data_IF_222805134462
#
_entry.id   IF_222805134462
#
_cell.length_a   1.000
_cell.length_b   1.000
_cell.length_c   1.000
_cell.angle_alpha   90.00
_cell.angle_beta   90.00
_cell.angle_gamma   90.00
#
_symmetry.space_group_name_H-M   'P 1'
#
loop_
_entity.id
_entity.type
_entity.pdbx_description
1 polymer ?
#
# COMPACT_ATOMS: atom_id res chain seq x y z
N UNK A 1 14.83 32.82 19.54
CA UNK A 1 14.85 32.42 18.02
C UNK A 1 13.08 32.21 17.49
N UNK A 2 12.36 32.96 16.99
CA UNK A 2 11.08 32.31 16.71
C UNK A 2 11.48 31.27 15.86
N UNK A 3 10.34 30.16 16.01
CA UNK A 3 10.17 28.90 15.35
C UNK A 3 10.51 29.22 13.67
N UNK A 4 10.07 30.08 13.15
CA UNK A 4 10.42 30.18 11.67
C UNK A 4 11.56 30.20 11.24
N UNK A 5 12.87 30.81 12.21
CA UNK A 5 13.87 31.05 11.45
C UNK A 5 14.71 29.62 11.83
N UNK A 6 13.83 28.83 12.55
CA UNK A 6 15.24 27.36 13.04
C UNK A 6 15.77 25.94 12.07
N UNK A 7 14.78 26.31 10.85
CA UNK A 7 14.65 25.57 9.63
C UNK A 7 15.67 26.14 8.65
N UNK A 8 15.89 27.06 8.77
CA UNK A 8 17.12 28.43 8.20
C UNK A 8 18.09 28.54 8.68
N UNK A 9 18.29 28.61 10.03
CA UNK A 9 19.22 27.97 10.28
C UNK A 9 20.26 26.76 10.49
N UNK A 10 19.36 25.54 10.67
CA UNK A 10 20.00 24.40 11.15
C UNK A 10 19.90 23.59 9.76
N UNK A 11 18.92 24.02 8.94
CA UNK A 11 18.63 22.93 7.51
C UNK A 11 20.05 23.27 6.53
N UNK A 12 19.87 22.61 5.23
CA UNK A 12 20.53 22.46 4.13
C UNK A 12 18.91 23.51 3.33
N UNK A 13 19.59 24.45 2.58
CA UNK A 13 18.42 24.89 1.50
C UNK A 13 18.46 24.22 0.41
N UNK A 14 17.57 23.46 0.25
CA UNK A 14 17.00 22.72 -0.71
C UNK A 14 16.16 23.04 -2.33
N UNK A 15 15.57 24.67 -1.83
CA UNK A 15 15.07 25.40 -2.39
C UNK A 15 14.87 24.92 -4.01
N UNK A 16 15.79 25.68 -4.68
CA UNK A 16 16.37 24.95 -6.67
C UNK A 16 15.66 23.44 -6.76
N UNK A 17 16.12 22.67 -5.51
CA UNK A 17 15.77 21.47 -5.96
C UNK A 17 14.58 20.91 -5.79
N UNK A 18 13.99 21.39 -4.75
CA UNK A 18 12.37 21.60 -4.57
C UNK A 18 11.48 22.43 -5.95
N UNK A 19 11.70 23.76 -6.34
CA UNK A 19 11.74 23.87 -7.22
C UNK A 19 11.39 22.94 -8.82
N UNK A 20 12.40 22.08 -8.87
CA UNK A 20 12.68 21.63 -9.96
C UNK A 20 11.66 20.39 -9.65
N UNK A 21 11.48 19.83 -8.74
CA UNK A 21 11.10 18.20 -7.89
C UNK A 21 9.38 18.98 -8.56
N UNK A 22 9.13 19.64 -7.85
CA UNK A 22 7.69 20.62 -7.61
C UNK A 22 7.20 21.00 -9.00
N UNK A 23 7.69 21.44 -10.15
CA UNK A 23 7.61 21.71 -11.43
C UNK A 23 7.55 20.21 -12.00
N UNK A 24 8.28 19.42 -11.96
CA UNK A 24 7.82 17.63 -12.36
C UNK A 24 6.79 17.38 -12.00
N UNK A 25 6.67 17.44 -11.03
CA UNK A 25 5.10 16.84 -9.96
C UNK A 25 3.75 17.18 -11.12
N UNK A 26 4.03 18.74 -11.41
CA UNK A 26 3.25 19.43 -11.71
C UNK A 26 2.66 19.13 -13.26
N UNK A 27 3.79 18.86 -13.96
CA UNK A 27 3.92 18.67 -15.75
C UNK A 27 2.93 17.70 -15.76
N UNK A 28 2.51 17.87 -17.07
CA UNK A 28 1.54 16.69 -17.66
C UNK A 28 2.23 15.05 -17.49
N UNK A 29 1.63 14.18 -16.95
CA UNK A 29 2.06 12.54 -17.03
C UNK A 29 2.30 11.90 -18.37
N UNK A 30 2.68 11.07 -19.29
CA UNK A 30 2.68 10.30 -20.17
C UNK A 30 1.46 9.06 -19.24
N UNK A 31 0.05 8.88 -20.01
CA UNK A 31 -0.98 8.04 -19.87
C UNK A 31 -0.11 7.24 -20.49
N UNK A 32 0.05 5.77 -20.18
CA UNK A 32 0.64 4.38 -20.71
C UNK A 32 -0.74 3.87 -20.63
N UNK A 33 -1.38 3.52 -21.65
CA UNK A 33 -2.56 3.21 -22.07
C UNK A 33 -3.07 1.22 -21.68
N UNK A 34 -4.40 1.17 -21.46
CA UNK A 34 -4.64 -0.26 -21.28
C UNK A 34 -4.61 -1.11 -22.44
N UNK A 35 -3.80 -0.35 -24.16
CA UNK A 35 -4.15 -1.24 -24.84
C UNK A 35 -3.94 -2.78 -24.55
N UNK A 36 -4.43 -3.83 -24.88
CA UNK A 36 -4.42 -5.53 -24.91
C UNK A 36 -3.20 -5.51 -25.71
N UNK A 37 -1.79 -5.03 -25.16
CA UNK A 37 -0.94 -5.59 -25.77
C UNK A 37 -0.84 -6.93 -25.99
N UNK A 38 -0.47 -7.34 -27.38
CA UNK A 38 -0.67 -9.05 -27.89
C UNK A 38 0.53 -9.55 -27.15
N UNK A 39 1.91 -9.13 -26.90
CA UNK A 39 2.91 -9.23 -26.46
C UNK A 39 3.02 -9.65 -24.89
N UNK A 40 1.59 -8.76 -24.02
CA UNK A 40 1.20 -9.28 -22.49
C UNK A 40 0.66 -11.31 -22.79
N UNK A 41 -0.37 -10.91 -23.82
CA UNK A 41 -0.48 -12.81 -23.59
C UNK A 41 -0.05 -13.60 -23.86
N UNK A 42 1.25 -13.18 -24.93
CA UNK A 42 2.17 -13.71 -25.11
C UNK A 42 3.23 -14.62 -23.86
N UNK A 43 3.64 -13.40 -23.13
CA UNK A 43 3.99 -13.74 -22.18
C UNK A 43 3.66 -14.55 -21.31
N UNK A 44 2.28 -14.04 -20.72
CA UNK A 44 1.51 -14.70 -19.97
C UNK A 44 1.22 -16.52 -20.48
N UNK A 45 1.03 -16.86 -21.92
CA UNK A 45 0.80 -17.94 -22.38
C UNK A 45 2.31 -18.68 -22.18
N UNK A 46 3.22 -17.93 -22.40
CA UNK A 46 5.03 -18.81 -22.36
C UNK A 46 5.16 -18.82 -20.86
N UNK A 47 4.66 -18.21 -20.49
CA UNK A 47 5.23 -18.88 -18.51
C UNK A 47 4.32 -19.91 -17.93
N UNK A 48 3.37 -20.51 -18.37
CA UNK A 48 2.35 -21.59 -18.17
C UNK A 48 1.52 -21.50 -17.41
N UNK A 49 1.53 -20.05 -16.75
CA UNK A 49 0.83 -19.94 -15.68
C UNK A 49 -0.47 -19.52 -16.14
N UNK A 50 -1.59 -20.11 -14.78
CA UNK A 50 -2.87 -19.84 -15.72
C UNK A 50 -2.98 -18.31 -15.34
N UNK A 51 -3.42 -17.58 -16.39
CA UNK A 51 -3.51 -15.71 -15.59
C UNK A 51 -4.92 -15.54 -15.29
N UNK A 52 -5.16 -15.28 -14.08
CA UNK A 52 -6.06 -14.45 -13.36
C UNK A 52 -6.82 -13.62 -14.60
N UNK A 53 -7.94 -13.87 -15.13
CA UNK A 53 -8.29 -13.22 -16.30
C UNK A 53 -9.35 -12.09 -15.39
N UNK A 54 -9.56 -10.45 -15.70
CA UNK A 54 -8.81 -10.60 -17.11
C UNK A 54 -7.57 -9.72 -16.68
N UNK A 55 -6.88 -9.58 -18.08
CA UNK A 55 -5.64 -9.02 -18.09
C UNK A 55 -5.94 -7.89 -18.62
N UNK A 56 -7.21 -6.84 -18.53
CA UNK A 56 -7.30 -5.63 -18.24
C UNK A 56 -6.78 -4.50 -17.51
N UNK A 57 -5.82 -4.01 -17.71
CA UNK A 57 -5.51 -2.63 -16.77
C UNK A 57 -6.08 -1.56 -17.38
N UNK A 58 -6.25 -0.28 -15.83
CA UNK A 58 -6.94 1.09 -16.71
C UNK A 58 -5.38 1.78 -16.50
N UNK A 59 -6.01 2.45 -17.01
CA UNK A 59 -4.60 3.75 -17.47
C UNK A 59 -3.80 3.99 -16.16
N UNK A 60 -2.45 4.12 -16.36
CA UNK A 60 -1.56 4.58 -15.48
C UNK A 60 -0.61 6.01 -16.34
N UNK A 61 -0.14 6.35 -14.86
CA UNK A 61 -0.03 7.88 -15.26
C UNK A 61 2.17 7.68 -14.44
N UNK A 62 2.61 8.04 -15.49
CA UNK A 62 3.98 7.93 -15.58
C UNK A 62 4.72 9.07 -15.57
N UNK A 63 5.80 9.77 -14.56
CA UNK A 63 6.08 10.93 -14.52
C UNK A 63 7.52 10.67 -14.07
N UNK A 64 8.60 11.29 -15.08
CA UNK A 64 9.86 11.42 -15.32
C UNK A 64 10.42 12.71 -14.28
N UNK A 65 10.85 12.49 -13.11
CA UNK A 65 11.16 13.39 -12.34
C UNK A 65 12.61 13.51 -11.87
N UNK A 66 12.76 14.87 -12.62
CA UNK A 66 14.44 14.87 -12.51
C UNK A 66 15.18 15.05 -11.25
N UNK A 67 14.72 14.98 -10.51
CA UNK A 67 15.31 14.99 -9.10
C UNK A 67 14.50 14.13 -7.76
N UNK A 68 14.99 13.73 -6.93
CA UNK A 68 14.06 13.30 -5.23
C UNK A 68 13.91 14.00 -4.66
N UNK A 69 12.97 14.74 -3.60
CA UNK A 69 13.23 15.65 -2.53
C UNK A 69 14.28 15.29 -1.65
N UNK A 70 14.68 14.15 -1.30
CA UNK A 70 15.78 13.17 -0.14
C UNK A 70 16.89 12.79 -0.89
N UNK A 71 16.71 12.86 -2.56
CA UNK A 71 18.27 12.36 -3.26
C UNK A 71 18.23 13.00 -4.22
N UNK A 72 19.31 13.53 -4.98
CA UNK A 72 19.42 14.08 -6.31
C UNK A 72 19.90 12.86 -7.45
N UNK A 73 18.67 12.20 -7.49
CA UNK A 73 18.68 11.09 -8.69
C UNK A 73 17.59 10.88 -9.40
N UNK A 74 17.22 10.89 -10.68
CA UNK A 74 16.36 11.04 -11.43
C UNK A 74 15.66 9.06 -11.54
N UNK A 75 14.53 9.61 -11.61
CA UNK A 75 13.75 8.48 -11.57
C UNK A 75 12.34 8.09 -12.05
N UNK A 76 11.90 7.84 -12.43
CA UNK A 76 10.14 7.26 -12.87
C UNK A 76 9.65 6.98 -11.71
N UNK A 77 8.28 7.60 -11.79
CA UNK A 77 7.22 7.23 -11.17
C UNK A 77 5.99 6.93 -12.01
N UNK A 78 5.79 5.57 -11.14
CA UNK A 78 4.34 5.19 -12.18
C UNK A 78 3.50 4.82 -10.96
N UNK A 79 2.26 6.01 -11.06
CA UNK A 79 0.97 6.03 -10.46
C UNK A 79 -0.42 5.01 -11.45
N UNK A 80 -0.63 4.08 -10.68
CA UNK A 80 -1.75 3.24 -11.19
C UNK A 80 -2.67 3.68 -10.52
N UNK A 81 -3.96 3.56 -11.31
CA UNK A 81 -5.36 4.26 -11.53
C UNK A 81 -5.93 4.19 -9.86
N UNK A 82 -5.61 2.51 -9.32
CA UNK A 82 -5.95 2.82 -7.69
C UNK A 82 -5.28 3.50 -7.09
N UNK A 83 -3.38 4.14 -7.31
CA UNK A 83 -2.81 5.21 -6.02
C UNK A 83 -3.47 6.35 -6.55
N UNK A 84 -4.09 6.93 -7.86
CA UNK A 84 -4.87 7.94 -7.71
C UNK A 84 -6.15 8.51 -6.72
N UNK A 85 -6.81 7.18 -7.19
CA UNK A 85 -8.08 7.01 -6.19
C UNK A 85 -7.76 7.01 -5.28
N UNK A 86 -6.79 6.41 -4.53
CA UNK A 86 -6.68 6.42 -2.59
C UNK A 86 -6.23 8.19 -2.60
N UNK A 87 -5.36 8.29 -3.12
CA UNK A 87 -4.91 9.76 -3.15
C UNK A 87 -6.16 10.93 -3.57
N UNK A 88 -6.64 10.70 -3.98
CA UNK A 88 -8.00 11.51 -4.50
C UNK A 88 -9.02 11.71 -3.11
N UNK A 89 -9.05 9.91 -2.70
CA UNK A 89 -10.07 10.08 -1.56
C UNK A 89 -9.45 10.62 0.07
N UNK A 90 -8.00 10.54 -0.29
CA UNK A 90 -7.30 11.28 1.04
C UNK A 90 -7.61 12.94 0.93
N UNK A 91 -7.46 13.63 -0.67
CA UNK A 91 -7.03 15.10 -0.98
C UNK A 91 -8.67 15.01 -0.68
N UNK A 92 -10.07 14.45 -0.53
CA UNK A 92 -11.47 14.69 -0.37
C UNK A 92 -11.26 14.88 1.53
N UNK A 93 -11.23 13.95 1.91
CA UNK A 93 -11.19 13.85 3.38
C UNK A 93 -10.07 15.43 4.09
N UNK A 94 -9.10 15.89 3.82
CA UNK A 94 -8.72 16.42 3.90
C UNK A 94 -8.53 17.96 3.79
N UNK A 95 -9.85 18.39 3.12
CA UNK A 95 -10.70 19.39 2.39
C UNK A 95 -10.83 20.01 3.87
N UNK A 96 -10.76 21.15 4.25
CA UNK A 96 -11.34 22.14 5.30
C UNK A 96 -12.74 22.44 4.47
N UNK A 97 -13.57 22.61 5.68
CA UNK A 97 -15.00 23.32 5.13
C UNK A 97 -14.28 24.87 5.44
N UNK A 98 -14.99 25.21 4.83
CA UNK A 98 -15.13 27.03 4.72
C UNK A 98 -15.29 27.90 6.36
N UNK A 99 -14.16 28.76 6.55
CA UNK A 99 -14.26 28.88 7.86
C UNK A 99 -13.36 28.48 8.99
N UNK A 100 -12.51 27.31 8.79
CA UNK A 100 -12.11 26.33 9.39
C UNK A 100 -11.23 27.02 10.42
N UNK A 101 -11.26 26.97 11.36
CA UNK A 101 -10.52 27.68 12.64
C UNK A 101 -9.17 27.01 12.37
N UNK A 102 -8.27 28.38 12.09
CA UNK A 102 -6.63 27.73 11.80
C UNK A 102 -5.68 27.55 12.85
N UNK A 103 -6.23 27.43 14.42
CA UNK A 103 -5.71 26.83 15.32
C UNK A 103 -6.37 25.21 15.85
N UNK A 104 -7.17 25.32 15.11
CA UNK A 104 -8.64 23.66 15.08
C UNK A 104 -7.72 22.77 14.49
N UNK A 105 -7.49 21.45 15.45
CA UNK A 105 -6.96 19.67 14.84
C UNK A 105 -7.57 19.89 13.22
N UNK A 106 -6.61 19.94 12.51
CA UNK A 106 -6.90 19.21 10.81
C UNK A 106 -7.41 18.12 10.59
N UNK A 107 -7.85 17.53 9.59
CA UNK A 107 -8.22 16.09 8.98
C UNK A 107 -7.06 15.15 9.05
N UNK A 108 -7.40 13.91 9.52
CA UNK A 108 -6.31 13.19 9.57
C UNK A 108 -6.71 11.71 8.61
N UNK A 109 -5.61 11.30 7.96
CA UNK A 109 -5.47 10.01 7.03
C UNK A 109 -4.35 9.20 7.53
N UNK A 110 -4.90 8.08 7.58
CA UNK A 110 -3.67 6.90 7.76
C UNK A 110 -3.95 5.90 5.89
N UNK A 111 -3.20 6.22 5.34
CA UNK A 111 -2.68 4.90 4.36
C UNK A 111 -2.18 4.22 4.46
N UNK A 112 -2.75 3.02 4.96
CA UNK A 112 -1.93 1.52 5.03
C UNK A 112 -1.77 0.41 3.54
N UNK A 113 -0.83 -0.37 3.99
CA UNK A 113 -0.71 -1.42 2.63
C UNK A 113 0.28 -1.93 2.87
N UNK A 114 0.89 -3.09 1.93
CA UNK A 114 1.69 -4.25 2.11
C UNK A 114 3.41 -3.31 2.04
N UNK A 115 4.53 -3.47 2.56
CA UNK A 115 5.56 -2.91 2.75
C UNK A 115 5.89 -3.00 0.30
N UNK A 116 6.51 -2.19 0.05
CA UNK A 116 7.04 -2.11 -1.55
C UNK A 116 5.86 -1.98 -2.71
N UNK A 117 4.83 -1.27 -1.93
CA UNK A 117 4.23 -1.39 -3.47
C UNK A 117 3.71 0.49 -3.74
N UNK A 118 4.82 1.03 -3.42
CA UNK A 118 4.48 2.17 -3.68
C UNK A 118 3.80 3.22 -3.03
N UNK A 119 3.47 3.11 -1.93
CA UNK A 119 2.81 4.24 -0.69
C UNK A 119 3.69 5.06 -0.35
N UNK A 120 5.13 5.19 -0.27
CA UNK A 120 5.96 6.28 0.07
C UNK A 120 6.43 7.26 -1.15
N UNK A 121 6.37 6.40 -2.30
CA UNK A 121 6.79 7.12 -3.31
C UNK A 121 6.06 7.69 -4.27
N UNK A 122 4.70 6.85 -5.17
CA UNK A 122 4.03 7.02 -6.28
C UNK A 122 2.41 7.67 -5.49
N UNK A 123 2.13 6.95 -3.96
CA UNK A 123 1.01 7.73 -3.50
C UNK A 123 1.44 9.47 -2.91
N UNK A 124 2.73 9.55 -2.43
CA UNK A 124 3.07 10.84 -1.74
C UNK A 124 2.85 12.25 -2.80
N UNK A 125 3.89 11.18 -4.44
CA UNK A 125 3.58 11.98 -5.71
C UNK A 125 2.58 12.32 -6.46
N UNK A 126 1.47 11.91 -6.28
CA UNK A 126 -0.06 11.72 -6.89
C UNK A 126 -1.25 13.06 -5.43
N UNK A 127 -0.26 12.69 -4.16
CA UNK A 127 -1.06 13.67 -3.13
C UNK A 127 -0.27 14.82 -3.45
N UNK A 128 0.97 14.81 -3.65
CA UNK A 128 1.17 16.40 -3.88
C UNK A 128 0.85 16.96 -4.75
N UNK A 129 0.38 16.24 -6.02
CA UNK A 129 0.40 16.41 -7.25
C UNK A 129 -1.81 17.79 -6.84
N UNK A 130 -2.08 16.72 -6.41
CA UNK A 130 -3.57 17.38 -6.04
C UNK A 130 -3.53 18.32 -4.84
N UNK A 131 -2.42 18.33 -3.99
CA UNK A 131 -2.35 19.50 -3.19
C UNK A 131 -2.08 20.72 -3.78
N UNK A 132 -1.09 20.57 -4.85
CA UNK A 132 -0.68 21.90 -5.29
C UNK A 132 -1.21 22.81 -6.40
N UNK A 133 -2.23 21.44 -6.69
CA UNK A 133 -3.35 21.99 -7.89
C UNK A 133 -4.82 22.39 -6.95
N UNK A 134 -5.21 22.62 -5.32
CA UNK A 134 -5.88 23.05 -4.55
C UNK A 134 -7.16 22.00 -4.74
N UNK A 135 -7.21 20.73 -5.32
CA UNK A 135 -7.92 19.90 -5.23
C UNK A 135 -8.45 19.41 -4.49
N UNK A 136 -8.05 19.90 -3.09
CA UNK A 136 -8.24 19.33 -1.80
C UNK A 136 -8.49 20.76 -1.01
N UNK A 137 -9.22 21.93 -1.65
CA UNK A 137 -9.44 23.25 -1.32
C UNK A 137 -8.19 24.33 -1.94
N UNK A 138 -8.03 25.07 -1.28
CA UNK A 138 -6.97 26.25 -1.61
C UNK A 138 -5.57 25.35 -1.29
N UNK A 139 -4.77 25.67 -1.75
CA UNK A 139 -3.25 24.94 -1.92
C UNK A 139 -2.53 25.39 -1.04
N UNK A 140 -2.15 24.54 0.07
CA UNK A 140 -1.43 24.53 1.29
C UNK A 140 -0.38 25.43 1.27
N UNK A 141 -0.35 26.56 2.29
CA UNK A 141 0.89 27.48 2.09
C UNK A 141 2.54 26.86 2.45
N UNK A 142 2.32 26.23 3.43
CA UNK A 142 3.13 25.00 4.01
C UNK A 142 3.16 23.29 3.64
N UNK A 143 4.13 22.72 3.59
CA UNK A 143 4.01 20.98 3.62
C UNK A 143 5.41 21.07 4.07
N UNK A 144 5.17 20.05 5.15
CA UNK A 144 5.94 19.37 5.92
C UNK A 144 6.14 17.89 5.86
N UNK A 145 7.35 16.87 5.29
CA UNK A 145 7.45 15.68 4.87
C UNK A 145 8.47 14.96 6.04
N UNK A 146 8.10 14.48 7.04
CA UNK A 146 8.80 13.80 7.82
C UNK A 146 8.98 12.22 7.29
N UNK A 147 10.13 12.14 7.03
CA UNK A 147 10.68 10.47 6.38
C UNK A 147 11.93 10.02 7.39
N UNK A 148 11.09 9.32 8.44
CA UNK A 148 11.94 8.68 9.83
C UNK A 148 12.77 7.77 9.17
N UNK A 149 12.25 7.15 8.04
CA UNK A 149 13.09 6.27 7.90
C UNK A 149 15.03 6.77 7.45
N UNK A 150 14.92 7.98 6.81
CA UNK A 150 16.46 8.42 6.49
C UNK A 150 16.64 9.82 7.23
N UNK A 151 15.66 9.77 8.63
CA UNK A 151 15.94 10.77 9.33
C UNK A 151 15.86 12.35 9.00
N UNK A 152 14.82 12.28 8.20
CA UNK A 152 15.24 13.49 7.19
C UNK A 152 13.44 14.11 7.59
N UNK A 153 13.37 15.40 7.56
CA UNK A 153 12.34 16.25 7.85
C UNK A 153 12.54 17.61 6.50
N UNK A 154 11.55 17.44 5.44
CA UNK A 154 11.74 18.47 4.69
C UNK A 154 10.58 19.52 4.98
N UNK A 155 10.68 20.59 4.53
CA UNK A 155 9.53 21.78 4.55
C UNK A 155 10.25 22.61 3.50
N UNK A 156 8.73 22.98 3.11
CA UNK A 156 8.35 23.45 1.88
C UNK A 156 7.45 24.41 1.58
N UNK A 157 7.34 25.78 1.52
CA UNK A 157 6.80 26.77 1.76
C UNK A 157 6.57 27.35 0.24
N UNK A 158 5.40 27.98 -0.56
CA UNK A 158 4.69 28.22 -2.03
C UNK A 158 4.34 29.33 -1.75
N UNK A 159 4.71 29.65 -2.82
CA UNK A 159 4.13 31.19 -3.41
C UNK A 159 2.38 30.56 -4.04
N UNK A 160 1.49 30.94 -3.33
CA UNK A 160 -0.41 30.65 -3.72
C UNK A 160 -1.19 31.65 -4.40
N UNK A 161 -1.29 31.06 -5.79
CA UNK A 161 -2.23 32.56 -6.71
C UNK A 161 -3.38 31.83 -6.73
N UNK A 162 -4.47 31.90 -6.88
CA UNK A 162 -6.09 31.51 -7.10
C UNK A 162 -6.32 30.25 -6.42
N UNK A 163 -5.33 30.27 -5.31
CA UNK A 163 -5.55 28.52 -4.47
C UNK A 163 -4.45 27.97 -5.02
N UNK A 164 -3.86 27.69 -6.20
CA UNK A 164 -2.97 26.77 -6.40
C UNK A 164 -1.08 27.52 -5.68
N UNK A 165 -0.42 26.69 -6.29
CA UNK A 165 0.73 26.51 -5.77
C UNK A 165 1.57 27.31 -7.07
N UNK A 166 2.34 28.24 -7.68
CA UNK A 166 2.81 28.32 -8.17
C UNK A 166 4.57 28.41 -8.41
N UNK A 167 4.71 28.40 -7.26
CA UNK A 167 6.32 28.26 -7.61
C UNK A 167 6.61 28.00 -5.46
N UNK A 168 7.63 27.65 -5.66
CA UNK A 168 8.50 26.92 -4.57
C UNK A 168 9.20 28.27 -3.90
N UNK A 169 8.57 29.01 -2.55
CA UNK A 169 9.09 29.91 -1.84
C UNK A 169 10.44 29.36 -1.37
N UNK A 170 10.11 28.74 -0.76
CA UNK A 170 11.40 27.81 0.56
C UNK A 170 11.36 26.53 0.59
N UNK A 171 12.64 25.93 0.24
CA UNK A 171 12.87 24.48 1.24
C UNK A 171 14.12 24.52 1.68
N UNK A 172 13.94 23.81 2.94
CA UNK A 172 14.82 23.43 3.77
C UNK A 172 14.88 21.57 4.03
N UNK A 173 15.91 20.89 4.30
CA UNK A 173 16.23 19.94 4.97
C UNK A 173 16.88 19.93 6.64
N UNK A 174 15.94 19.13 6.86
CA UNK A 174 16.90 19.21 8.28
C UNK A 174 17.22 17.52 9.03
N UNK A 175 18.03 17.44 9.97
CA UNK A 175 17.66 16.10 10.53
C UNK A 175 16.59 16.09 11.35
N UNK A 176 15.74 15.00 11.75
CA UNK A 176 15.03 14.50 12.58
C UNK A 176 14.96 15.09 14.07
N UNK A 177 16.44 14.81 13.88
CA UNK A 177 16.81 15.31 15.71
C UNK A 177 16.42 16.54 15.75
N UNK A 178 16.56 17.55 14.89
CA UNK A 178 16.52 18.64 15.13
C UNK A 178 15.22 19.47 14.78
N UNK A 179 14.41 18.48 14.29
CA UNK A 179 12.85 18.63 14.05
C UNK A 179 12.28 18.17 15.41
N UNK A 180 11.35 19.49 15.67
CA UNK A 180 10.24 19.71 17.05
C UNK A 180 9.30 19.58 16.40
N UNK A 181 8.51 18.99 17.23
CA UNK A 181 6.56 19.11 17.11
C UNK A 181 6.24 20.05 17.36
N UNK A 182 6.76 21.03 18.15
CA UNK A 182 6.89 22.62 18.83
C UNK A 182 7.18 23.35 17.39
N UNK A 183 7.26 23.07 15.96
CA UNK A 183 7.40 23.93 15.13
C UNK A 183 6.33 24.53 14.67
N UNK A 184 6.12 26.25 14.39
CA UNK A 184 4.86 27.04 14.95
C UNK A 184 3.91 27.04 13.53
N UNK A 185 4.31 26.34 12.30
CA UNK A 185 3.46 26.23 11.17
C UNK A 185 2.56 24.74 11.16
N UNK A 186 3.40 23.45 12.69
CA UNK A 186 2.29 22.40 12.87
C UNK A 186 1.27 22.53 13.86
N UNK A 187 1.64 23.79 14.14
CA UNK A 187 -0.34 24.68 14.92
C UNK A 187 -0.98 24.83 13.93
N UNK A 188 -1.02 25.24 12.11
CA UNK A 188 -1.85 25.98 11.92
C UNK A 188 -2.03 24.35 10.84
N UNK A 189 -3.70 24.76 10.96
CA UNK A 189 -4.50 23.53 10.15
C UNK A 189 -4.52 23.64 8.46
N UNK A 190 -4.00 24.64 7.90
CA UNK A 190 -3.44 25.57 6.89
C UNK A 190 -2.37 24.80 5.98
N UNK A 191 -1.79 24.26 7.38
CA UNK A 191 -0.49 22.76 6.95
C UNK A 191 -0.51 21.88 6.60
N UNK A 192 -0.16 20.93 5.52
CA UNK A 192 -0.16 19.77 5.30
C UNK A 192 1.34 19.04 5.85
N UNK A 193 1.10 17.90 6.59
CA UNK A 193 1.97 16.91 7.22
C UNK A 193 2.07 15.83 7.13
N UNK A 194 3.14 15.09 6.09
CA UNK A 194 3.18 13.98 5.93
C UNK A 194 4.31 13.29 6.72
N UNK A 195 3.87 12.08 7.53
CA UNK A 195 4.56 11.24 8.17
C UNK A 195 4.58 10.22 7.28
N UNK A 196 6.07 9.55 7.11
CA UNK A 196 6.29 8.48 6.88
C UNK A 196 7.27 7.95 7.93
N UNK A 197 6.37 6.44 8.83
CA UNK A 197 7.01 6.56 9.78
C UNK A 197 8.34 5.28 9.99
N UNK A 198 9.15 5.50 10.55
CA UNK A 198 10.71 4.68 10.33
C UNK A 198 10.24 3.26 10.70
N UNK A 199 11.17 2.04 9.93
CA UNK A 199 10.68 0.73 10.55
C UNK A 199 11.35 0.48 11.93
N UNK A 200 10.48 -0.77 12.82
CA UNK A 200 10.73 -0.71 14.67
C UNK A 200 12.42 -0.18 14.73
N UNK A 201 12.78 0.72 15.18
CA UNK A 201 13.61 1.62 16.28
C UNK A 201 13.15 2.72 17.00
N UNK A 202 13.96 2.23 18.02
CA UNK A 202 13.91 2.72 19.13
C UNK A 202 13.09 4.43 19.62
N UNK A 203 13.20 5.16 18.07
CA UNK A 203 12.85 6.32 18.28
C UNK A 203 11.35 6.82 17.60
N UNK A 204 10.80 5.76 17.04
CA UNK A 204 9.53 5.88 16.34
C UNK A 204 8.51 5.40 17.67
N UNK A 205 8.13 6.30 17.70
CA UNK A 205 6.91 6.94 18.12
C UNK A 205 5.99 7.40 17.60
N UNK A 206 4.23 6.96 17.72
CA UNK A 206 3.18 7.53 17.09
C UNK A 206 3.77 9.24 16.21
N UNK A 207 2.92 9.65 15.20
CA UNK A 207 3.18 10.95 14.71
C UNK A 207 2.71 11.98 15.79
N UNK A 208 3.93 12.87 15.99
CA UNK A 208 3.32 14.04 16.63
C UNK A 208 1.58 14.46 16.71
N UNK A 209 1.14 14.64 17.77
CA UNK A 209 -0.39 15.72 17.84
C UNK A 209 -0.14 16.91 17.64
N UNK A 210 -0.45 17.25 16.27
CA UNK A 210 -0.56 18.58 15.77
C UNK A 210 -1.63 19.33 15.28
N UNK A 211 -1.67 20.32 14.91
CA UNK A 211 -3.32 20.73 14.66
C UNK A 211 -3.31 20.83 12.78
N UNK A 212 -2.22 20.72 12.78
CA UNK A 212 -1.63 20.57 11.10
C UNK A 212 -2.31 19.23 10.57
N UNK A 213 -3.09 19.71 9.55
CA UNK A 213 -3.85 18.46 8.38
C UNK A 213 -2.68 17.22 7.99
N UNK A 214 -2.78 15.78 9.29
CA UNK A 214 -1.95 14.99 8.72
C UNK A 214 -2.07 13.83 8.32
N UNK A 215 -1.08 13.41 7.49
CA UNK A 215 -1.04 11.82 6.80
C UNK A 215 -0.04 11.22 7.26
N UNK A 216 -0.46 9.92 7.64
CA UNK A 216 0.48 8.65 7.61
C UNK A 216 0.56 7.77 7.06
N UNK A 217 1.94 7.48 6.16
CA UNK A 217 1.77 6.42 5.55
C UNK A 217 2.40 5.11 6.36
N UNK A 218 1.48 4.36 6.63
CA UNK A 218 2.78 3.50 7.08
C UNK A 218 2.21 1.91 7.14
N UNK A 219 3.19 0.87 7.13
CA UNK A 219 2.98 -0.55 7.17
C UNK A 219 1.92 -0.80 7.72
N UNK A 220 1.24 -2.31 7.57
CA UNK A 220 -0.36 -2.77 8.28
C UNK A 220 0.64 -3.26 9.83
N UNK A 221 0.75 -2.16 10.44
CA UNK A 221 1.50 -2.89 11.63
C UNK A 221 1.15 -1.22 12.71
N UNK A 222 0.12 -1.52 13.60
CA UNK A 222 -0.73 -0.76 14.04
C UNK A 222 0.06 0.30 15.51
N UNK A 223 1.55 -0.60 15.97
CA UNK A 223 2.04 -0.06 16.47
C UNK A 223 3.17 1.30 15.83
N UNK A 224 2.48 1.53 14.58
CA UNK A 224 3.41 2.89 14.14
C UNK A 224 2.40 3.68 13.80
N UNK A 225 0.96 3.61 13.81
CA UNK A 225 -0.32 4.46 14.23
C UNK A 225 -1.52 4.50 14.91
N UNK A 226 -1.21 3.40 15.82
CA UNK A 226 -2.44 3.03 16.66
C UNK A 226 -2.80 4.44 17.96
N UNK A 227 -1.76 4.84 18.32
CA UNK A 227 -2.44 6.27 19.16
C UNK A 227 -2.29 7.76 18.00
N UNK A 228 -2.27 7.56 16.65
CA UNK A 228 -2.25 8.28 15.86
C UNK A 228 -3.81 8.59 15.83
N UNK A 229 -4.30 6.83 15.53
CA UNK A 229 -6.00 6.91 15.00
C UNK A 229 -6.82 6.84 16.21
N UNK A 230 -6.53 7.00 17.71
CA UNK A 230 -7.18 7.32 18.80
C UNK A 230 -7.26 8.52 19.11
N UNK A 231 -6.20 9.15 18.82
CA UNK A 231 -6.20 11.07 19.55
C UNK A 231 -6.82 11.94 18.63
N UNK A 232 -6.72 11.48 17.35
CA UNK A 232 -7.28 12.57 16.08
C UNK A 232 -8.91 12.49 16.26
N UNK A 233 -9.31 13.43 16.08
CA UNK A 233 -11.20 13.79 15.88
C UNK A 233 -11.45 12.77 14.49
N UNK A 234 -12.08 11.62 14.06
CA UNK A 234 -12.65 10.98 12.97
C UNK A 234 -11.31 11.08 11.79
N UNK A 235 -10.04 10.12 12.28
CA UNK A 235 -9.22 9.75 11.45
C UNK A 235 -9.50 8.76 10.32
N UNK A 236 -9.32 8.86 9.18
CA UNK A 236 -9.58 8.08 7.83
C UNK A 236 -8.63 6.75 7.98
N UNK A 237 -9.18 5.72 7.41
CA UNK A 237 -7.68 4.72 6.76
C UNK A 237 -7.61 4.69 5.83
N UNK A 238 -7.18 4.08 4.61
CA UNK A 238 -7.20 4.43 3.73
C UNK A 238 -6.32 2.59 3.26
N UNK A 239 -6.72 2.05 2.53
CA UNK A 239 -5.93 0.75 1.93
C UNK A 239 -5.67 0.55 1.24
N UNK A 240 -4.37 0.76 0.66
CA UNK A 240 -3.55 0.41 -0.67
C UNK A 240 -3.96 -1.03 -0.95
N UNK A 241 -4.13 -2.07 -1.88
CA UNK A 241 -4.16 -3.19 -2.26
C UNK A 241 -2.42 -3.16 -3.63
N UNK A 242 -1.98 -4.55 -3.43
CA UNK A 242 -0.65 -5.20 -4.45
C UNK A 242 -1.54 -4.45 -5.42
N UNK A 243 -0.04 -4.57 -6.22
CA UNK A 243 -0.31 -4.57 -8.10
C UNK A 243 -1.08 -6.00 -8.26
N UNK A 244 -1.65 -5.73 -9.66
CA UNK A 244 -2.06 -6.78 -10.46
C UNK A 244 -0.87 -7.46 -11.16
N UNK A 245 -1.11 -8.07 -11.71
CA UNK A 245 0.09 -8.75 -12.84
C UNK A 245 -0.18 -7.65 -14.13
N UNK A 246 -1.24 -7.38 -14.62
CA UNK A 246 -1.50 -6.59 -15.86
C UNK A 246 -0.87 -5.18 -15.75
N UNK A 247 -1.30 -4.54 -14.12
CA UNK A 247 -0.41 -3.48 -13.67
C UNK A 247 1.13 -3.55 -14.07
N UNK A 248 1.56 -4.40 -13.94
CA UNK A 248 2.94 -4.57 -13.32
C UNK A 248 3.70 -5.22 -14.84
N UNK A 249 3.04 -5.59 -15.97
CA UNK A 249 3.63 -5.73 -17.03
C UNK A 249 3.33 -4.24 -17.83
N UNK A 250 2.51 -3.80 -17.65
CA UNK A 250 1.99 -2.29 -18.58
C UNK A 250 3.55 -1.48 -17.59
N UNK A 251 3.47 -1.36 -16.75
CA UNK A 251 4.76 -0.41 -16.04
C UNK A 251 5.81 -1.21 -16.03
N UNK A 252 6.27 -2.55 -16.21
CA UNK A 252 7.33 -3.25 -16.58
C UNK A 252 8.53 -2.47 -17.40
N UNK A 253 7.95 -1.99 -18.50
CA UNK A 253 9.31 -0.85 -19.22
C UNK A 253 10.24 0.38 -18.46
N UNK A 254 8.98 1.13 -17.20
CA UNK A 254 9.62 1.74 -16.42
C UNK A 254 10.31 1.47 -14.99
N UNK A 255 9.80 0.17 -14.88
CA UNK A 255 10.05 0.20 -13.40
C UNK A 255 11.11 -1.25 -13.21
N UNK A 256 11.18 -2.41 -14.53
CA UNK A 256 11.85 -3.25 -14.62
C UNK A 256 12.40 -3.53 -15.87
N UNK A 257 13.33 -2.02 -16.70
CA UNK A 257 13.48 -2.72 -17.95
C UNK A 257 14.06 -3.67 -18.37
N UNK A 258 15.22 -4.05 -17.19
CA UNK A 258 15.98 -5.11 -17.74
C UNK A 258 15.47 -6.42 -17.19
N UNK A 259 14.10 -6.66 -17.33
CA UNK A 259 13.45 -7.67 -16.57
C UNK A 259 12.80 -8.01 -17.62
N UNK A 260 12.09 -9.08 -18.42
CA UNK A 260 11.94 -9.84 -19.62
C UNK A 260 10.12 -10.15 -18.76
N UNK A 261 9.36 -9.42 -19.53
CA UNK A 261 7.78 -10.29 -19.27
C UNK A 261 7.66 -11.32 -18.50
N UNK A 262 8.55 -12.70 -18.88
CA UNK A 262 8.48 -14.11 -18.63
C UNK A 262 8.91 -14.34 -17.17
N UNK A 263 10.02 -13.73 -17.22
CA UNK A 263 10.61 -13.64 -15.82
C UNK A 263 10.04 -12.80 -15.02
N UNK A 264 9.21 -11.74 -15.32
CA UNK A 264 8.21 -10.87 -14.32
C UNK A 264 7.01 -11.50 -13.96
N UNK A 265 6.81 -12.73 -14.95
CA UNK A 265 5.21 -13.15 -14.07
C UNK A 265 6.11 -14.35 -13.77
N UNK A 266 6.88 -14.99 -13.68
CA UNK A 266 7.34 -15.96 -12.58
C UNK A 266 7.96 -15.63 -11.31
N UNK A 267 8.48 -14.40 -11.06
CA UNK A 267 8.69 -13.69 -9.83
C UNK A 267 7.44 -13.25 -9.47
N UNK A 268 6.06 -12.72 -10.09
CA UNK A 268 4.81 -12.73 -9.68
C UNK A 268 4.37 -13.81 -9.21
N UNK A 269 4.26 -14.86 -9.52
CA UNK A 269 3.57 -16.13 -9.19
C UNK A 269 4.41 -16.33 -7.52
N UNK A 270 5.26 -16.29 -7.29
CA UNK A 270 5.93 -16.62 -6.07
C UNK A 270 5.40 -15.12 -4.97
N UNK A 271 5.83 -14.11 -5.31
CA UNK A 271 5.73 -12.89 -4.41
C UNK A 271 4.57 -11.90 -4.93
N UNK A 272 3.47 -12.05 -5.29
CA UNK A 272 2.63 -11.16 -6.25
C UNK A 272 2.85 -10.08 -6.18
N UNK A 273 1.96 -9.28 -6.09
CA UNK A 273 2.04 -7.87 -6.59
C UNK A 273 2.66 -6.62 -5.76
N UNK A 274 3.74 -6.95 -5.53
CA UNK A 274 4.86 -6.25 -4.56
C UNK A 274 5.85 -6.14 -5.16
N UNK A 275 6.08 -4.68 -6.08
CA UNK A 275 7.17 -4.41 -7.12
C UNK A 275 8.55 -4.66 -6.63
N UNK A 276 8.43 -4.13 -5.37
CA UNK A 276 10.15 -4.29 -4.43
C UNK A 276 10.41 -5.93 -4.50
N UNK A 277 9.78 -6.56 -3.99
CA UNK A 277 10.06 -7.79 -4.42
C UNK A 277 10.28 -8.64 -5.26
N UNK A 278 10.18 -8.07 -6.80
CA UNK A 278 10.12 -8.41 -8.44
C UNK A 278 11.86 -7.61 -8.75
N UNK A 279 12.32 -7.06 -8.46
CA UNK A 279 13.51 -5.98 -9.37
C UNK A 279 14.16 -7.05 -9.94
N UNK A 280 14.50 -8.20 -8.79
CA UNK A 280 15.66 -8.41 -9.76
C UNK A 280 15.89 -10.63 -8.59
N UNK A 281 16.89 -11.37 -9.14
CA UNK A 281 16.04 -12.62 -8.73
C UNK A 281 16.88 -12.74 -7.13
N UNK A 282 18.43 -12.61 -7.19
CA UNK A 282 18.23 -12.31 -5.63
C UNK A 282 17.48 -11.60 -5.19
N UNK A 283 16.64 -10.47 -5.22
CA UNK A 283 15.97 -9.92 -3.92
C UNK A 283 14.77 -10.54 -4.13
N UNK A 284 14.08 -11.14 -5.21
CA UNK A 284 12.85 -12.62 -5.23
C UNK A 284 13.37 -13.69 -4.28
N UNK A 285 14.44 -13.95 -4.23
CA UNK A 285 15.04 -15.32 -3.49
C UNK A 285 14.97 -15.52 -2.29
N UNK A 286 15.55 -13.66 -1.66
CA UNK A 286 15.34 -13.56 -0.64
C UNK A 286 14.16 -13.21 -0.20
N UNK A 287 13.45 -12.41 -0.79
CA UNK A 287 12.03 -12.73 -0.33
C UNK A 287 10.96 -14.21 -0.22
N UNK A 288 11.48 -14.89 -1.18
CA UNK A 288 11.01 -16.03 -1.05
C UNK A 288 11.45 -16.49 0.17
N UNK A 289 12.40 -16.91 0.52
CA UNK A 289 13.21 -17.14 1.98
C UNK A 289 12.35 -16.86 2.72
N UNK A 290 12.09 -15.10 2.92
CA UNK A 290 11.84 -14.98 4.24
C UNK A 290 10.06 -15.41 4.19
N UNK A 291 9.48 -15.41 3.29
CA UNK A 291 7.92 -15.67 3.07
C UNK A 291 8.14 -17.34 3.55
N UNK A 292 8.88 -18.37 3.12
CA UNK A 292 8.76 -19.20 3.75
C UNK A 292 9.30 -19.79 5.23
N UNK A 293 10.14 -19.04 5.47
CA UNK A 293 10.33 -18.83 7.24
C UNK A 293 9.20 -18.32 7.97
N UNK A 294 8.50 -17.79 7.45
CA UNK A 294 7.41 -16.82 7.77
C UNK A 294 6.06 -17.50 8.08
N UNK A 295 6.17 -18.18 6.90
CA UNK A 295 4.73 -19.28 6.83
C UNK A 295 5.03 -20.38 7.57
N UNK A 296 6.40 -20.78 7.94
CA UNK A 296 7.35 -22.11 9.26
C UNK A 296 6.84 -21.50 10.73
N UNK A 297 6.42 -20.32 10.93
CA UNK A 297 5.71 -19.29 11.98
C UNK A 297 4.73 -19.33 11.94
N UNK A 298 3.82 -18.77 11.29
CA UNK A 298 2.39 -18.41 11.53
C UNK A 298 1.68 -19.27 12.13
N UNK A 299 1.05 -18.79 13.08
CA UNK A 299 -0.20 -19.77 13.72
C UNK A 299 -1.11 -19.53 12.79
N UNK A 300 -1.51 -20.62 12.98
CA UNK A 300 -2.99 -21.70 12.22
C UNK A 300 -4.13 -20.78 12.88
N UNK A 301 -4.58 -19.85 14.10
CA UNK A 301 -5.16 -18.83 14.22
C UNK A 301 -5.49 -17.29 13.10
N UNK A 302 -4.44 -17.37 12.91
CA UNK A 302 -3.77 -16.44 11.89
C UNK A 302 -5.02 -16.45 10.33
N UNK A 303 -4.59 -17.82 9.86
CA UNK A 303 -5.16 -18.61 8.51
C UNK A 303 -6.31 -18.30 9.39
N UNK A 304 -7.49 -19.41 9.94
CA UNK A 304 -7.95 -19.47 10.44
C UNK A 304 -9.13 -17.72 10.56
N UNK A 305 -8.30 -16.45 10.97
CA UNK A 305 -9.06 -15.97 10.82
C UNK A 305 -9.12 -15.09 9.75
N UNK A 306 -8.33 -14.82 8.76
CA UNK A 306 -7.96 -14.51 7.42
C UNK A 306 -9.50 -15.37 6.43
N UNK A 307 -9.14 -16.84 6.73
CA UNK A 307 -10.15 -17.34 5.94
C UNK A 307 -11.83 -17.14 6.55
N UNK A 308 -12.13 -16.70 7.88
CA UNK A 308 -13.53 -17.00 8.06
C UNK A 308 -13.62 -15.23 7.60
N UNK A 309 -12.47 -13.80 8.01
CA UNK A 309 -13.22 -12.87 8.27
C UNK A 309 -12.23 -11.70 7.10
N UNK A 310 -12.47 -12.01 5.56
CA UNK A 310 -10.93 -11.86 5.36
C UNK A 310 -11.06 -9.82 4.76
N UNK A 311 -12.36 -9.40 5.51
CA UNK A 311 -12.69 -8.06 5.61
C UNK A 311 -12.31 -7.32 6.51
N UNK A 312 -11.17 -8.13 7.65
CA UNK A 312 -10.81 -7.68 8.88
C UNK A 312 -9.71 -6.86 8.26
N UNK A 313 -9.15 -5.26 8.81
CA UNK A 313 -7.64 -5.15 8.62
C UNK A 313 -7.19 -5.42 9.90
N UNK A 314 -7.29 -5.93 10.80
CA UNK A 314 -6.68 -5.92 12.00
C UNK A 314 -5.45 -7.46 12.08
N UNK A 315 -6.07 -8.60 11.25
CA UNK A 315 -5.35 -9.43 11.15
C UNK A 315 -3.79 -9.39 10.92
N UNK A 316 -3.71 -8.11 9.89
CA UNK A 316 -1.80 -8.27 9.82
C UNK A 316 -1.16 -7.57 10.75
N UNK A 317 -1.91 -7.31 11.97
CA UNK A 317 -1.06 -7.00 13.61
C UNK A 317 -0.85 -8.75 14.51
N UNK A 318 0.07 -8.61 13.34
CA UNK A 318 0.67 -10.11 14.50
C UNK A 318 1.48 -9.38 15.32
N UNK A 319 1.43 -9.65 16.59
CA UNK A 319 2.34 -9.41 18.11
C UNK A 319 4.16 -9.08 17.43
N UNK A 320 4.61 -8.56 18.12
CA UNK A 320 6.12 -8.09 17.82
C UNK A 320 7.11 -8.92 16.91
N UNK A 321 7.09 -9.84 16.39
CA UNK A 321 8.26 -10.55 15.56
C UNK A 321 8.05 -11.53 14.79
N UNK A 322 6.87 -11.16 13.74
CA UNK A 322 6.43 -12.18 12.65
C UNK A 322 5.79 -10.77 11.82
N UNK A 323 6.35 -10.22 10.43
CA UNK A 323 5.64 -9.66 9.81
C UNK A 323 5.14 -10.25 8.50
N UNK A 324 3.55 -10.58 8.85
CA UNK A 324 2.45 -11.62 8.46
C UNK A 324 2.32 -11.10 7.19
N UNK A 325 3.09 -9.63 6.99
CA UNK A 325 3.03 -9.25 5.60
C UNK A 325 3.84 -9.60 4.30
N UNK A 326 5.05 -10.74 5.25
CA UNK A 326 5.47 -11.94 3.98
C UNK A 326 5.03 -12.47 3.47
N UNK A 327 3.42 -13.26 3.95
CA UNK A 327 2.19 -14.18 3.57
C UNK A 327 1.46 -13.43 3.55
N UNK A 328 0.32 -12.30 4.17
CA UNK A 328 -0.67 -11.96 3.64
C UNK A 328 -0.50 -10.81 3.44
N UNK A 329 -1.35 -10.20 2.34
CA UNK A 329 -1.71 -8.39 1.80
C UNK A 329 -3.29 -8.31 1.85
N UNK A 330 -3.02 -7.00 1.46
CA UNK A 330 -4.70 -6.87 1.25
C UNK A 330 -4.31 -6.83 -0.19
N UNK A 331 -6.00 -7.71 -1.01
CA UNK A 331 -5.51 -8.24 -2.42
C UNK A 331 -7.25 -7.35 -2.77
N UNK A 332 -8.04 -6.98 -2.08
CA UNK A 332 -8.52 -5.94 -2.67
C UNK A 332 -9.40 -4.99 -1.82
N UNK A 333 -9.91 -3.20 -2.22
CA UNK A 333 -9.98 -2.55 -1.54
C UNK A 333 -10.71 -1.46 -2.50
N UNK A 334 -11.90 -1.41 -2.63
CA UNK A 334 -12.65 -0.49 -3.26
C UNK A 334 -12.99 0.69 -2.60
N UNK A 335 -13.54 1.60 -3.33
CA UNK A 335 -14.24 3.13 -2.32
C UNK A 335 -14.99 2.87 -2.25
N UNK A 336 -15.21 3.55 -0.89
CA UNK A 336 -14.45 4.30 -0.54
C UNK A 336 -12.23 4.12 0.46
N UNK A 337 -12.30 2.76 -0.33
CA UNK A 337 -10.67 2.36 0.18
C UNK A 337 -10.35 1.98 1.79
N UNK A 338 -11.72 2.08 2.71
CA UNK A 338 -11.76 1.86 3.98
C UNK A 338 -12.09 0.27 4.67
N UNK A 339 -12.26 -0.39 3.81
CA UNK A 339 -12.52 -1.90 3.94
C UNK A 339 -11.75 -2.57 3.26
N UNK A 340 -10.42 -2.99 3.52
CA UNK A 340 -9.70 -3.80 2.40
C UNK A 340 -10.20 -5.42 2.85
N UNK A 341 -9.71 -6.16 1.50
CA UNK A 341 -10.05 -7.47 1.56
C UNK A 341 -8.56 -8.08 1.61
N UNK A 342 -8.52 -9.01 2.84
CA UNK A 342 -7.26 -9.57 2.89
C UNK A 342 -6.96 -10.87 2.59
N UNK A 343 -5.97 -11.17 2.00
CA UNK A 343 -5.40 -12.76 1.06
C UNK A 343 -4.17 -13.11 1.16
N UNK A 344 -3.94 -14.17 0.53
CA UNK A 344 -2.73 -14.62 0.81
C UNK A 344 -2.03 -13.99 -0.38
N UNK A 345 -0.36 -13.39 -0.28
CA UNK A 345 0.44 -12.68 -0.86
C UNK A 345 0.42 -13.13 -2.47
N UNK A 346 0.86 -14.19 -2.51
CA UNK A 346 -0.02 -15.01 -3.65
C UNK A 346 -0.59 -16.22 -3.63
N UNK A 347 -0.60 -16.91 -4.83
CA UNK A 347 -1.19 -18.22 -5.23
C UNK A 347 -0.54 -19.45 -4.87
N UNK A 348 1.20 -19.40 -4.86
CA UNK A 348 2.27 -20.07 -4.49
C UNK A 348 2.71 -20.06 -2.73
N UNK A 349 1.89 -18.89 -2.23
CA UNK A 349 2.06 -18.57 -0.42
C UNK A 349 0.44 -19.32 -0.19
N UNK A 350 -0.69 -18.88 -0.92
CA UNK A 350 -1.74 -19.97 -0.41
C UNK A 350 -1.30 -21.37 -0.77
N UNK A 351 -0.92 -22.07 -2.24
CA UNK A 351 -0.79 -23.29 -1.83
C UNK A 351 0.31 -24.30 -0.89
N UNK A 352 1.08 -23.24 -0.52
CA UNK A 352 2.57 -23.64 0.87
C UNK A 352 1.83 -23.49 2.26
N UNK A 353 0.64 -22.37 2.14
CA UNK A 353 0.60 -22.51 3.35
C UNK A 353 -1.16 -23.23 3.85
N UNK A 354 -1.73 -23.78 3.15
CA UNK A 354 -2.70 -24.56 3.20
C UNK A 354 -2.47 -26.37 3.01
N UNK A 355 -1.17 -25.86 2.33
CA UNK A 355 -0.95 -27.64 2.57
C UNK A 355 -0.33 -27.68 3.54
N UNK A 356 0.52 -26.90 4.65
CA UNK A 356 0.87 -27.17 5.74
C UNK A 356 0.11 -27.33 7.08
N UNK A 357 -0.94 -26.49 6.80
CA UNK A 357 -2.22 -26.49 7.47
C UNK A 357 -3.33 -27.20 7.44
N UNK A 358 -2.91 -28.32 6.49
CA UNK A 358 -4.34 -29.03 5.84
C UNK A 358 -4.96 -29.29 6.94
N UNK A 359 -4.73 -29.97 7.88
CA UNK A 359 -5.49 -30.55 8.87
C UNK A 359 -6.43 -29.85 9.48
N UNK A 360 -5.91 -28.40 9.92
CA UNK A 360 -6.76 -27.48 10.57
C UNK A 360 -7.30 -27.20 9.79
N UNK A 361 -7.35 -26.06 8.73
CA UNK A 361 -8.11 -26.04 7.66
C UNK A 361 -9.98 -27.07 7.23
N UNK A 362 -9.18 -27.74 7.03
CA UNK A 362 -10.31 -29.07 6.80
C UNK A 362 -11.13 -28.71 8.08
N UNK A 363 -10.62 -28.94 9.25
CA UNK A 363 -11.55 -29.12 10.48
C UNK A 363 -12.49 -27.73 10.68
N UNK A 364 -11.45 -26.72 10.12
CA UNK A 364 -12.10 -25.61 10.19
C UNK A 364 -13.64 -25.27 9.00
N UNK A 365 -12.94 -25.52 8.07
CA UNK A 365 -13.90 -25.96 6.92
C UNK A 365 -15.61 -26.88 7.16
N UNK A 366 -15.12 -28.18 7.99
CA UNK A 366 -16.09 -28.72 8.60
C UNK A 366 -17.12 -28.13 9.60
N UNK A 367 -16.54 -27.21 10.21
CA UNK A 367 -16.56 -26.86 11.47
C UNK A 367 -18.03 -25.37 11.19
N UNK A 368 -17.90 -24.90 10.08
CA UNK A 368 -18.10 -23.71 9.65
C UNK A 368 -19.43 -23.59 9.40
N UNK A 369 -20.10 -22.78 10.46
CA UNK A 369 -21.92 -22.93 10.30
C UNK A 369 -22.15 -22.13 8.58
N UNK A 370 -23.42 -21.97 8.33
CA UNK A 370 -24.11 -21.67 6.90
C UNK A 370 -23.46 -20.41 6.60
N UNK A 371 -23.56 -19.41 7.55
CA UNK A 371 -23.20 -18.04 7.51
C UNK A 371 -21.58 -17.92 6.86
N UNK A 372 -20.67 -18.64 7.72
CA UNK A 372 -19.32 -18.56 7.42
C UNK A 372 -18.39 -19.51 5.73
N UNK A 373 -19.44 -20.68 5.60
CA UNK A 373 -19.04 -21.54 4.21
C UNK A 373 -19.06 -20.69 2.84
N UNK A 374 -19.92 -19.73 2.82
CA UNK A 374 -19.74 -18.69 1.83
C UNK A 374 -18.29 -18.61 1.51
N UNK A 375 -18.35 -17.71 2.82
CA UNK A 375 -16.42 -17.43 2.89
C UNK A 375 -15.84 -17.89 3.07
N UNK A 376 -15.66 -19.28 2.82
CA UNK A 376 -14.47 -20.53 3.00
C UNK A 376 -14.67 -21.37 1.46
N UNK A 377 -15.56 -20.54 1.30
CA UNK A 377 -15.64 -21.56 -0.49
C UNK A 377 -14.49 -21.69 -1.31
N UNK A 378 -13.73 -21.00 -1.47
CA UNK A 378 -12.65 -20.61 -1.84
C UNK A 378 -11.23 -21.56 -1.43
N UNK A 379 -11.66 -21.50 -0.18
CA UNK A 379 -10.66 -22.02 0.65
C UNK A 379 -10.28 -23.49 0.58
N UNK A 380 -12.06 -24.37 0.35
CA UNK A 380 -12.00 -25.51 0.31
C UNK A 380 -12.15 -25.71 -1.28
N UNK A 381 -12.27 -25.32 -2.17
CA UNK A 381 -11.90 -25.22 -3.85
C UNK A 381 -10.34 -25.49 -3.75
N UNK A 382 -9.55 -24.53 -3.10
CA UNK A 382 -8.11 -24.64 -2.81
C UNK A 382 -7.42 -25.99 -2.05
N UNK A 383 -7.95 -26.54 -1.15
CA UNK A 383 -7.54 -27.31 -0.50
C UNK A 383 -8.01 -28.54 -1.14
N UNK A 384 -9.50 -28.65 -1.65
CA UNK A 384 -9.54 -29.94 -2.60
C UNK A 384 -9.06 -29.94 -3.79
N UNK A 385 -8.56 -29.18 -4.61
CA UNK A 385 -7.67 -29.15 -5.24
C UNK A 385 -6.17 -29.53 -4.88
N UNK A 386 -5.91 -29.21 -3.92
CA UNK A 386 -4.39 -29.49 -3.63
C UNK A 386 -4.63 -31.29 -2.92
N UNK A 387 -5.79 -31.61 -2.32
CA UNK A 387 -5.87 -33.36 -2.08
C UNK A 387 -5.64 -33.79 -2.80
N UNK A 388 -6.18 -33.52 -4.45
CA UNK A 388 -6.41 -34.94 -5.49
C UNK A 388 -4.85 -34.32 -6.12
N UNK A 389 -4.34 -33.42 -6.17
CA UNK A 389 -3.26 -33.41 -6.80
C UNK A 389 -2.01 -34.23 -6.23
N UNK A 390 -1.83 -34.46 -4.73
CA UNK A 390 -1.40 -35.23 -4.22
C UNK A 390 -1.93 -36.85 -3.62
N UNK A 391 -2.81 -37.11 -4.92
CA UNK A 391 -3.40 -38.50 -5.01
C UNK A 391 -4.22 -38.87 -3.88
N UNK A 392 -4.87 -38.15 -3.30
CA UNK A 392 -6.07 -38.35 -2.45
C UNK A 392 -7.49 -38.64 -3.35
N UNK A 393 -8.09 -39.44 -2.85
CA UNK A 393 -9.58 -40.21 -3.24
C UNK A 393 -11.02 -39.29 -2.86
N UNK A 394 -10.92 -37.95 -3.02
CA UNK A 394 -12.36 -37.17 -3.11
C UNK A 394 -13.55 -37.63 -2.80
N UNK A 395 -14.78 -38.16 -2.02
CA UNK A 395 -16.16 -38.33 -1.82
C UNK A 395 -16.63 -37.02 -2.09
N UNK A 396 -17.22 -36.44 -3.38
CA UNK A 396 -17.89 -35.37 -3.58
C UNK A 396 -19.86 -35.47 -2.69
N UNK A 397 -19.74 -34.83 -2.16
CA UNK A 397 -21.20 -35.02 -1.05
C UNK A 397 -21.92 -33.70 -1.13
N UNK A 398 -23.31 -33.98 -1.57
CA UNK A 398 -23.69 -32.48 -1.79
C UNK A 398 -24.55 -31.79 -1.11
N UNK A 399 -24.10 -30.67 -0.54
CA UNK A 399 -25.08 -29.93 0.58
C UNK A 399 -26.36 -28.93 0.15
N UNK A 400 -27.14 -29.51 0.66
CA UNK A 400 -28.16 -28.61 0.03
C UNK A 400 -27.91 -26.78 0.73
N UNK A 401 -27.95 -26.31 -0.13
CA UNK A 401 -28.16 -24.23 -0.28
C UNK A 401 -29.37 -24.18 0.43
N UNK A 402 -29.75 -23.04 0.69
CA UNK A 402 -30.77 -22.09 1.55
C UNK A 402 -31.79 -21.73 0.18
N UNK A 403 -30.57 -21.39 -0.98
CA UNK A 403 -31.89 -21.48 -2.35
C UNK A 403 -32.18 -22.30 -3.31
N UNK A 404 -31.74 -23.55 -2.76
CA UNK A 404 -32.01 -24.53 -3.69
C UNK A 404 -31.02 -25.29 -4.63
N UNK A 405 -29.95 -24.57 -4.74
CA UNK A 405 -28.68 -24.99 -5.42
C UNK A 405 -28.03 -25.97 -4.64
N UNK A 406 -27.37 -27.13 -5.36
CA UNK A 406 -26.35 -27.87 -4.80
C UNK A 406 -25.21 -27.57 -5.09
N UNK A 407 -24.30 -27.27 -3.62
CA UNK A 407 -22.95 -27.02 -3.35
C UNK A 407 -22.63 -28.55 -3.29
N UNK A 408 -21.04 -28.79 -4.14
CA UNK A 408 -20.61 -30.17 -3.53
C UNK A 408 -19.84 -30.38 -2.77
N UNK A 409 -19.66 -31.14 -1.64
CA UNK A 409 -19.08 -31.03 -1.09
C UNK A 409 -18.01 -32.31 -1.05
N UNK A 410 -16.39 -31.81 -1.50
CA UNK A 410 -15.30 -33.08 -1.63
C UNK A 410 -15.08 -33.10 -0.60
N UNK A 411 -15.27 -34.78 0.45
CA UNK A 411 -14.64 -35.23 1.57
C UNK A 411 -13.59 -36.24 1.09
N UNK A 412 -11.74 -35.64 1.59
CA UNK A 412 -10.87 -36.45 0.86
C UNK A 412 -10.79 -37.45 2.07
N UNK A 413 -10.94 -38.91 1.93
CA UNK A 413 -10.76 -39.96 2.91
C UNK A 413 -8.72 -40.46 2.32
N UNK A 414 -7.94 -40.37 3.14
CA UNK A 414 -6.80 -41.18 2.98
C UNK A 414 -7.26 -42.61 3.39
N UNK A 415 -7.00 -43.36 2.34
CA UNK A 415 -6.84 -44.93 2.48
C UNK A 415 -5.65 -45.55 2.79
#
# INVERSE_FOLDING_TARGET
MSGRDRFAALGEDITERAQRYVQAVLAPPLVVGSGADESLRDAVLQSGAAPPLPLTCEDMEVLHLPTQLFREEQFAVVMRRHTLDVADEALAHLRLPDGWPLKRRGPAVLVTGSPGIGKTEAFTVALLRGLLRGEAGPAPPVIIIDKRATTTVIKLRFNIEDGRAVSVRSAYSIDQQDFRASDPDLELSSTVFIVDPAKKSSVAGSPPDVEARTIVIAPPDDVHYKQFMTRRPRPKALYMRCWTLAELLVARPFMFPETDGKTLVERWVKQGGVPRSLKSDSICTTACVRTTTTINTLPFAVVEQVCREPYMANVVEGGDDTPNSAVLTYVESEKPFTRPMMGFLSNWVETVVLTRMRAGVMSLILSADADHRVSLGHVFERVGFIMLCDGGVARVGYLPSRSGGLYALLACSHA
#
